data_IF_020003883867
#
_entry.id   IF_020003883867
#
_cell.length_a   1.000
_cell.length_b   1.000
_cell.length_c   1.000
_cell.angle_alpha   90.00
_cell.angle_beta   90.00
_cell.angle_gamma   90.00
#
_symmetry.space_group_name_H-M   'P 1'
#
loop_
_entity.id
_entity.type
_entity.pdbx_description
1 polymer ?
#
# COMPACT_ATOMS: atom_id res chain seq x y z
N UNK A 1 -18.90 -0.62 35.10
CA UNK A 1 -17.90 -0.65 34.11
C UNK A 1 -18.13 0.13 32.96
N UNK A 2 -16.72 1.29 32.85
CA UNK A 2 -17.10 1.97 31.66
C UNK A 2 -17.69 0.86 30.15
N UNK A 3 -18.36 1.55 29.66
CA UNK A 3 -18.26 0.75 27.83
C UNK A 3 -16.71 0.86 27.20
N UNK A 4 -17.03 -0.17 26.57
CA UNK A 4 -15.88 -0.74 26.11
C UNK A 4 -15.53 0.60 24.80
N UNK A 5 -15.96 0.94 24.41
CA UNK A 5 -15.71 2.20 23.30
C UNK A 5 -14.34 3.67 23.89
N UNK A 6 -14.91 3.51 25.41
CA UNK A 6 -13.79 4.46 26.86
C UNK A 6 -13.19 4.11 27.04
N UNK A 7 -13.19 2.24 27.35
CA UNK A 7 -12.14 2.00 27.47
C UNK A 7 -10.93 1.50 26.55
N UNK A 8 -11.18 1.30 25.31
CA UNK A 8 -10.33 1.48 24.25
C UNK A 8 -10.20 3.10 23.73
N UNK A 9 -10.38 4.37 24.00
CA UNK A 9 -9.75 5.64 23.91
C UNK A 9 -9.18 5.88 24.94
N UNK A 10 -9.39 5.34 25.75
CA UNK A 10 -8.45 5.42 27.21
C UNK A 10 -7.02 4.54 27.25
N UNK A 11 -7.11 3.11 26.92
CA UNK A 11 -5.86 2.57 26.49
C UNK A 11 -4.95 2.73 25.41
N UNK A 12 -5.55 3.91 24.19
CA UNK A 12 -5.09 4.48 23.15
C UNK A 12 -4.57 5.56 23.75
N UNK A 13 -4.86 6.38 24.30
CA UNK A 13 -4.14 7.46 25.39
C UNK A 13 -3.37 7.21 26.14
N UNK A 14 -3.13 6.37 26.43
CA UNK A 14 -2.01 5.76 28.08
C UNK A 14 -0.94 5.01 26.95
N UNK A 15 -1.46 4.35 25.95
CA UNK A 15 -0.33 3.79 24.82
C UNK A 15 0.34 4.99 24.11
N UNK A 16 -0.61 6.32 23.54
CA UNK A 16 0.44 7.06 22.86
C UNK A 16 1.48 7.82 24.04
N UNK A 17 0.69 8.05 25.42
CA UNK A 17 1.68 8.88 26.35
C UNK A 17 3.25 7.71 26.72
N UNK A 18 2.49 6.75 26.72
CA UNK A 18 4.03 5.64 27.18
C UNK A 18 4.82 5.79 25.69
N UNK A 19 4.28 5.60 24.99
CA UNK A 19 5.53 5.57 23.41
C UNK A 19 5.78 7.28 23.43
N UNK A 20 5.25 7.99 23.70
CA UNK A 20 5.93 9.64 24.10
C UNK A 20 6.47 9.76 25.27
N UNK A 21 6.47 9.31 26.23
CA UNK A 21 7.06 9.95 27.48
C UNK A 21 8.07 8.49 28.33
N UNK A 22 7.72 7.51 27.91
CA UNK A 22 8.93 6.16 28.33
C UNK A 22 10.04 6.15 26.89
N UNK A 23 9.70 6.45 25.62
CA UNK A 23 10.82 6.84 24.80
C UNK A 23 11.52 7.79 24.84
N UNK A 24 11.13 8.83 25.71
CA UNK A 24 11.88 10.05 25.65
C UNK A 24 12.90 10.33 26.98
N UNK A 25 12.77 9.82 27.90
CA UNK A 25 14.02 9.51 28.94
C UNK A 25 14.95 8.24 29.31
N UNK A 26 14.75 7.43 28.14
CA UNK A 26 15.60 6.41 28.44
C UNK A 26 16.41 5.79 26.91
N UNK A 27 16.28 6.16 26.08
CA UNK A 27 16.78 6.06 24.47
C UNK A 27 17.87 6.97 24.31
N UNK A 28 18.48 7.67 24.68
CA UNK A 28 19.33 8.45 24.69
C UNK A 28 19.73 9.91 25.34
N UNK A 29 20.84 9.23 26.44
CA UNK A 29 21.41 11.02 27.45
C UNK A 29 21.01 12.27 26.74
N UNK A 30 20.49 12.84 27.44
CA UNK A 30 19.87 14.02 26.95
C UNK A 30 21.02 15.02 26.30
N UNK A 31 20.98 15.52 25.31
CA UNK A 31 22.26 15.83 24.01
C UNK A 31 21.78 16.35 23.17
N UNK A 32 22.39 17.72 22.19
CA UNK A 32 21.86 17.96 21.41
C UNK A 32 21.74 17.05 20.33
N UNK A 33 22.79 16.30 20.04
CA UNK A 33 22.71 15.32 18.70
C UNK A 33 21.43 14.06 19.07
N UNK A 34 21.18 14.04 20.31
CA UNK A 34 19.87 12.96 20.74
C UNK A 34 18.61 13.80 19.64
N UNK A 35 18.61 14.87 20.49
CA UNK A 35 17.50 16.06 19.95
C UNK A 35 17.33 16.11 18.61
N UNK A 36 18.15 16.74 18.24
CA UNK A 36 18.21 16.62 16.43
C UNK A 36 17.78 15.36 16.14
N UNK A 37 18.24 13.98 16.55
CA UNK A 37 18.01 13.01 15.95
C UNK A 37 16.21 12.56 15.61
N UNK A 38 15.84 12.75 17.31
CA UNK A 38 14.27 13.28 17.34
C UNK A 38 13.49 13.88 16.48
N UNK A 39 13.90 15.10 16.26
CA UNK A 39 13.15 16.06 15.60
C UNK A 39 13.15 15.85 13.90
N UNK A 40 14.07 15.09 13.98
CA UNK A 40 14.46 14.61 12.32
C UNK A 40 13.33 13.34 12.39
N UNK A 41 13.14 12.54 12.95
CA UNK A 41 11.90 11.36 13.23
C UNK A 41 10.72 11.77 13.27
N UNK A 42 11.05 12.92 13.94
CA UNK A 42 8.94 13.25 14.22
C UNK A 42 9.08 14.10 12.60
N UNK A 43 9.52 15.11 12.32
CA UNK A 43 9.24 16.37 11.11
C UNK A 43 9.39 14.93 9.94
N UNK A 44 9.86 13.92 9.88
CA UNK A 44 9.55 12.96 8.72
C UNK A 44 8.56 11.67 8.92
N UNK A 45 7.67 12.05 10.22
CA UNK A 45 6.58 11.16 10.43
C UNK A 45 7.00 9.57 11.11
N UNK A 46 7.97 9.46 11.18
CA UNK A 46 8.61 7.75 11.72
C UNK A 46 7.87 7.48 12.55
N UNK A 47 7.58 8.90 13.66
CA UNK A 47 7.54 7.84 15.32
C UNK A 47 5.82 8.64 15.01
N UNK A 48 5.23 9.01 14.12
CA UNK A 48 3.40 8.76 14.03
C UNK A 48 3.23 7.88 13.24
N UNK A 49 4.02 7.12 12.43
CA UNK A 49 3.86 5.64 11.66
C UNK A 49 3.76 4.38 12.79
N UNK A 50 5.49 4.51 13.34
CA UNK A 50 5.26 3.66 14.36
C UNK A 50 4.23 3.58 15.65
N UNK A 51 3.77 4.46 15.94
CA UNK A 51 2.35 4.80 16.88
C UNK A 51 1.61 3.94 16.18
N UNK A 52 0.72 4.43 15.27
CA UNK A 52 -0.14 4.32 14.35
C UNK A 52 -0.04 2.77 14.57
N UNK A 53 1.02 1.91 13.95
CA UNK A 53 1.11 0.68 14.14
C UNK A 53 0.76 -0.21 15.17
N UNK A 54 1.68 0.31 16.81
CA UNK A 54 1.63 -0.05 17.96
C UNK A 54 0.24 -0.38 18.55
N UNK A 55 -0.73 1.03 17.75
CA UNK A 55 -2.00 1.27 18.95
C UNK A 55 -2.38 0.55 17.76
N UNK A 56 -2.51 0.01 16.26
CA UNK A 56 -3.27 -1.11 15.49
C UNK A 56 -2.91 -2.47 16.09
N UNK A 57 -2.06 -2.97 16.66
CA UNK A 57 -1.51 -4.18 17.48
C UNK A 57 -1.89 -4.38 18.95
N UNK A 58 -2.33 -2.68 19.46
CA UNK A 58 -3.25 -3.12 20.87
C UNK A 58 -4.66 -2.93 20.54
N UNK A 59 -5.15 -2.53 19.58
CA UNK A 59 -6.61 -3.16 18.82
C UNK A 59 -6.67 -3.83 18.83
N UNK A 60 -6.24 -4.91 18.03
CA UNK A 60 -6.24 -6.46 17.59
C UNK A 60 -7.33 -7.06 18.89
N UNK A 61 -8.31 -7.57 18.47
CA UNK A 61 -9.19 -8.08 19.23
C UNK A 61 -8.67 -9.55 19.53
N UNK A 62 -8.18 -9.73 18.65
CA UNK A 62 -7.33 -11.28 18.79
C UNK A 62 -5.43 -11.29 18.63
N UNK A 63 -5.30 -11.25 19.13
CA UNK A 63 -3.75 -10.85 19.48
C UNK A 63 -2.73 -11.56 18.41
N UNK A 64 -1.68 -11.37 17.69
CA UNK A 64 -1.17 -12.27 16.91
C UNK A 64 -0.11 -13.05 17.81
N UNK A 65 0.16 -14.03 17.41
CA UNK A 65 0.93 -15.15 17.51
C UNK A 65 2.42 -14.87 17.49
N UNK A 66 2.64 -14.06 16.93
CA UNK A 66 3.91 -12.61 16.92
C UNK A 66 3.90 -11.19 16.54
N UNK A 67 3.91 -10.78 17.47
CA UNK A 67 3.85 -9.22 17.16
C UNK A 67 5.09 -8.66 16.71
N UNK A 68 5.75 -9.24 16.26
CA UNK A 68 6.95 -8.84 15.45
C UNK A 68 6.87 -8.82 14.50
N UNK A 69 6.31 -10.01 14.05
CA UNK A 69 5.86 -10.39 12.59
C UNK A 69 4.60 -9.45 11.80
N UNK A 70 3.96 -9.12 13.04
CA UNK A 70 2.63 -8.07 12.81
C UNK A 70 3.30 -6.65 12.54
N UNK A 71 4.30 -6.09 13.07
CA UNK A 71 5.34 -5.24 12.89
C UNK A 71 5.64 -5.04 11.89
N UNK A 72 6.37 -6.06 11.37
CA UNK A 72 7.10 -6.11 10.00
C UNK A 72 6.05 -5.95 8.39
N UNK A 73 5.14 -6.27 9.05
CA UNK A 73 3.99 -6.85 7.65
C UNK A 73 3.19 -5.36 7.46
N UNK A 74 3.26 -4.69 8.86
CA UNK A 74 2.27 -3.33 8.90
C UNK A 74 3.38 -2.15 8.22
N UNK A 75 4.53 -2.12 9.04
CA UNK A 75 5.66 -1.19 8.33
C UNK A 75 5.59 -1.49 6.79
N UNK A 76 6.06 -2.92 6.00
CA UNK A 76 5.94 -2.83 4.62
C UNK A 76 4.80 -2.71 4.13
N UNK A 77 3.58 -2.52 4.50
CA UNK A 77 2.63 -2.28 3.98
C UNK A 77 2.33 -1.03 3.94
N UNK A 78 2.52 0.02 5.25
CA UNK A 78 2.39 1.55 5.53
C UNK A 78 3.36 2.67 4.66
N UNK A 79 4.15 1.89 3.84
CA UNK A 79 4.93 2.71 2.56
C UNK A 79 2.90 2.75 1.78
N UNK A 80 3.14 4.57 1.39
CA UNK A 80 1.96 4.47 0.75
C UNK A 80 2.76 3.93 -0.49
N UNK A 81 2.25 2.96 -1.21
CA UNK A 81 2.18 2.77 -2.32
C UNK A 81 3.11 3.79 -3.38
N UNK A 82 4.43 3.83 -3.69
CA UNK A 82 4.89 5.20 -4.20
C UNK A 82 3.73 5.43 -5.35
N UNK A 83 3.49 6.53 -5.30
CA UNK A 83 2.79 7.07 -6.10
C UNK A 83 3.04 7.08 -7.72
N UNK A 84 4.29 6.66 -7.71
CA UNK A 84 4.82 6.04 -9.19
C UNK A 84 4.35 4.77 -9.95
N UNK A 85 4.33 3.91 -8.62
CA UNK A 85 3.89 2.50 -8.83
C UNK A 85 2.37 2.71 -9.32
N UNK A 86 1.38 3.00 -8.37
CA UNK A 86 -0.16 3.68 -8.94
C UNK A 86 -0.35 4.61 -10.34
N UNK A 87 0.74 4.97 -10.57
CA UNK A 87 0.58 5.55 -11.84
C UNK A 87 1.13 4.25 -12.97
N UNK A 88 2.57 3.74 -12.76
CA UNK A 88 2.58 2.47 -13.49
C UNK A 88 1.56 1.24 -13.54
N UNK A 89 0.86 0.98 -12.47
CA UNK A 89 -0.27 -0.01 -12.48
C UNK A 89 -1.24 0.74 -13.12
N UNK A 90 -1.46 2.09 -13.29
CA UNK A 90 -3.17 2.37 -14.33
C UNK A 90 -2.30 2.41 -15.74
N UNK A 91 -0.82 2.59 -16.12
CA UNK A 91 -0.21 2.57 -17.46
C UNK A 91 -0.52 1.35 -17.79
N UNK A 92 0.06 0.47 -17.07
CA UNK A 92 -0.01 -1.06 -17.32
C UNK A 92 -1.50 -1.29 -17.68
N UNK A 93 -2.75 -1.17 -17.08
CA UNK A 93 -3.62 -1.77 -17.47
C UNK A 93 -4.32 -0.48 -18.54
N UNK A 94 -4.25 0.56 -18.78
CA UNK A 94 -4.34 1.16 -20.54
C UNK A 94 -3.70 0.47 -21.29
N UNK A 95 -2.12 -0.03 -21.01
CA UNK A 95 -1.54 -0.70 -22.26
C UNK A 95 -2.37 -2.19 -22.42
N UNK A 96 -2.60 -2.88 -21.48
CA UNK A 96 -3.21 -4.05 -21.73
C UNK A 96 -4.39 -4.11 -22.92
N UNK A 97 -5.66 -3.14 -22.31
CA UNK A 97 -6.88 -2.92 -22.78
C UNK A 97 -6.79 -2.43 -24.30
N UNK A 98 -5.72 -1.20 -24.40
CA UNK A 98 -5.05 -1.18 -25.73
C UNK A 98 -4.59 -2.56 -26.88
N UNK A 99 -3.96 -2.79 -26.02
CA UNK A 99 -3.14 -4.14 -26.80
C UNK A 99 -4.48 -5.22 -27.26
N UNK A 100 -5.44 -5.23 -26.25
CA UNK A 100 -6.81 -6.65 -26.34
C UNK A 100 -7.56 -5.82 -27.56
N UNK A 101 -7.46 -4.71 -27.41
CA UNK A 101 -8.23 -4.02 -28.62
C UNK A 101 -8.03 -4.27 -29.93
N UNK A 102 -6.93 -4.08 -30.13
CA UNK A 102 -5.92 -4.04 -31.27
C UNK A 102 -5.42 -5.88 -31.85
N UNK A 103 -5.71 -6.56 -30.96
CA UNK A 103 -5.75 -7.96 -31.39
C UNK A 103 -6.87 -8.27 -31.86
N UNK A 104 -8.00 -7.72 -31.23
CA UNK A 104 -9.77 -7.86 -31.73
C UNK A 104 -9.84 -7.26 -33.15
N UNK A 105 -9.15 -6.03 -33.14
CA UNK A 105 -9.45 -5.87 -34.65
C UNK A 105 -8.38 -6.38 -35.24
N UNK A 106 -7.43 -6.96 -35.32
CA UNK A 106 -6.25 -7.44 -36.19
C UNK A 106 -7.17 -9.01 -36.50
N UNK A 107 -7.86 -9.57 -36.08
CA UNK A 107 -8.24 -10.88 -35.85
C UNK A 107 -9.67 -10.38 -36.60
N UNK A 108 -10.44 -9.58 -36.90
CA UNK A 108 -11.44 -9.21 -37.42
C UNK A 108 -10.87 -8.52 -39.24
N UNK A 109 -9.69 -8.06 -38.91
CA UNK A 109 -9.33 -7.79 -40.38
C UNK A 109 -8.77 -8.85 -40.90
N UNK A 110 -7.93 -9.88 -40.42
CA UNK A 110 -7.59 -10.94 -41.25
C UNK A 110 -8.82 -11.87 -41.66
N UNK A 111 -10.06 -12.16 -40.72
CA UNK A 111 -10.75 -12.76 -41.19
C UNK A 111 -11.59 -11.90 -42.26
N UNK A 112 -12.02 -10.82 -42.26
CA UNK A 112 -12.21 -9.97 -43.83
C UNK A 112 -11.55 -10.48 -44.83
N UNK A 113 -9.77 -10.09 -44.92
CA UNK A 113 -8.72 -10.74 -45.94
C UNK A 113 -8.86 -11.38 -46.30
N UNK A 114 -9.42 -12.72 -45.59
CA UNK A 114 -9.32 -14.00 -46.18
C UNK A 114 -10.95 -14.54 -46.52
N UNK A 115 -12.27 -13.31 -46.25
CA UNK A 115 -13.32 -13.83 -47.31
C UNK A 115 -12.83 -13.07 -48.55
N UNK A 116 -12.18 -11.79 -48.53
CA UNK A 116 -11.95 -11.62 -49.92
C UNK A 116 -11.41 -12.03 -50.78
N UNK A 117 -10.03 -12.85 -50.25
CA UNK A 117 -9.22 -13.63 -51.29
C UNK A 117 -9.92 -14.88 -51.63
N UNK A 118 -10.94 -15.64 -50.74
CA UNK A 118 -11.94 -16.47 -51.34
C UNK A 118 -12.34 -16.10 -52.36
N UNK A 119 -13.49 -14.90 -51.96
CA UNK A 119 -14.22 -14.38 -53.02
C UNK A 119 -13.53 -14.03 -54.06
N UNK A 120 -12.55 -13.76 -54.60
CA UNK A 120 -11.78 -13.11 -56.22
C UNK A 120 -10.93 -14.42 -56.46
N UNK A 121 -11.00 -15.77 -55.71
CA UNK A 121 -10.39 -16.76 -56.14
C UNK A 121 -12.06 -17.52 -57.47
N UNK A 122 -13.06 -17.01 -56.21
CA UNK A 122 -14.46 -17.96 -57.27
C UNK A 122 -14.49 -17.27 -58.43
N UNK A 123 -14.73 -16.03 -58.36
CA UNK A 123 -14.72 -14.87 -59.52
C UNK A 123 -14.03 -15.35 -60.81
N UNK A 124 -12.80 -15.36 -60.16
CA UNK A 124 -11.38 -15.63 -61.73
C UNK A 124 -11.43 -17.15 -62.02
N UNK A 125 -11.58 -18.21 -61.45
CA UNK A 125 -12.56 -19.53 -62.02
C UNK A 125 -13.91 -19.51 -62.65
N UNK A 126 -14.85 -18.41 -62.91
CA UNK A 126 -16.08 -19.28 -63.79
C UNK A 126 -15.89 -17.48 -64.66
#
# INVERSE_FOLDING_TARGET
MLPSNIQVSIGRIILHNFINNYSYRQWCAPSPKCEQFRRYLEKSGVLDTLTKVLVALYEEPEKPNSALDFLKHHLGAGTPENPEIELLRLELAEMKEKYEATIEENKKLKAKLAQYEQLQEEKSAE
#
